data_IF_792118496101
#
_entry.id   IF_792118496101
#
_cell.length_a   1.000
_cell.length_b   1.000
_cell.length_c   1.000
_cell.angle_alpha   90.00
_cell.angle_beta   90.00
_cell.angle_gamma   90.00
#
_symmetry.space_group_name_H-M   'P 1'
#
loop_
_entity.id
_entity.type
_entity.pdbx_description
1 polymer ?
#
# COMPACT_ATOMS: atom_id res chain seq x y z
N UNK A 1 4.74 12.87 15.48
CA UNK A 1 3.44 12.30 16.36
C UNK A 1 2.19 12.41 16.18
N UNK A 2 1.25 11.82 15.67
CA UNK A 2 -0.08 11.75 15.05
C UNK A 2 -0.79 11.27 15.91
N UNK A 3 -1.66 12.09 16.87
CA UNK A 3 -2.31 11.85 17.64
C UNK A 3 -3.58 10.97 17.14
N UNK A 4 -4.05 9.72 16.98
CA UNK A 4 -5.66 8.96 16.58
C UNK A 4 -6.51 9.57 17.34
N UNK A 5 -7.77 10.52 16.37
CA UNK A 5 -8.75 10.84 16.94
C UNK A 5 -9.69 9.47 18.33
N UNK A 6 -9.42 9.60 19.50
CA UNK A 6 -10.12 9.01 20.25
C UNK A 6 -9.37 7.42 20.99
N UNK A 7 -10.28 6.87 21.86
CA UNK A 7 -10.41 5.57 22.21
C UNK A 7 -10.15 4.73 20.83
N UNK A 8 -10.07 4.71 20.03
CA UNK A 8 -10.47 4.12 18.49
C UNK A 8 -8.95 3.56 18.32
N UNK A 9 -8.37 2.10 18.41
CA UNK A 9 -7.77 0.92 18.15
C UNK A 9 -7.89 0.79 16.81
N UNK A 10 -7.52 2.02 16.16
CA UNK A 10 -7.07 2.12 14.52
C UNK A 10 -6.40 1.42 13.92
N UNK A 11 -6.05 0.99 12.93
CA UNK A 11 -4.98 0.18 12.43
C UNK A 11 -3.47 1.06 12.24
N UNK A 12 -2.17 0.80 13.25
CA UNK A 12 -1.18 1.22 12.64
C UNK A 12 -0.51 0.38 11.43
N UNK A 13 0.11 0.64 10.39
CA UNK A 13 1.22 -0.28 9.52
C UNK A 13 2.02 0.66 9.13
N UNK A 14 3.26 0.23 9.62
CA UNK A 14 4.46 0.70 9.04
C UNK A 14 5.17 -0.09 7.72
N UNK A 15 5.85 0.25 6.81
CA UNK A 15 6.43 0.34 5.67
C UNK A 15 7.93 0.82 6.10
N UNK A 16 8.80 -0.17 6.04
CA UNK A 16 9.99 0.93 5.30
C UNK A 16 10.31 0.76 3.97
N UNK A 17 10.51 1.86 3.30
CA UNK A 17 10.91 1.92 1.94
C UNK A 17 12.10 1.42 1.02
N UNK A 18 13.27 0.97 2.21
CA UNK A 18 14.61 1.16 1.92
C UNK A 18 14.82 -0.81 2.09
N UNK A 19 13.77 -1.42 3.01
CA UNK A 19 14.08 -2.65 3.41
C UNK A 19 13.53 -3.79 2.27
N UNK A 20 13.40 -3.83 0.99
CA UNK A 20 13.05 -4.61 -0.21
C UNK A 20 13.45 -3.63 -1.68
N UNK A 21 13.26 -4.65 -2.42
CA UNK A 21 13.59 -4.64 -3.90
C UNK A 21 12.32 -3.55 -4.64
N UNK A 22 12.42 -2.64 -5.72
CA UNK A 22 11.53 -2.19 -6.18
C UNK A 22 10.13 -2.64 -5.99
N UNK A 23 10.44 -4.21 -6.80
CA UNK A 23 9.21 -4.94 -7.39
C UNK A 23 8.38 -5.43 -5.65
N UNK A 24 9.48 -5.90 -5.05
CA UNK A 24 8.76 -6.28 -3.41
C UNK A 24 8.15 -5.41 -2.48
N UNK A 25 8.91 -4.20 -2.72
CA UNK A 25 7.95 -2.77 -2.42
C UNK A 25 6.72 -2.63 -2.77
N UNK A 26 6.45 -2.28 -4.04
CA UNK A 26 5.44 -2.25 -4.93
C UNK A 26 4.36 -3.16 -4.27
N UNK A 27 4.68 -4.84 -4.16
CA UNK A 27 3.54 -5.68 -3.75
C UNK A 27 3.39 -5.16 -2.44
N UNK A 28 4.22 -4.96 -1.47
CA UNK A 28 3.99 -5.01 -0.32
C UNK A 28 2.79 -3.71 -0.21
N UNK A 29 3.04 -3.05 -0.76
CA UNK A 29 2.45 -1.77 -0.62
C UNK A 29 0.63 -1.77 -0.97
N UNK A 30 0.87 -2.24 -2.35
CA UNK A 30 -0.54 -1.91 -3.25
C UNK A 30 -0.88 -3.75 -3.38
N UNK A 31 -0.48 -4.67 -3.14
CA UNK A 31 -0.96 -6.10 -2.64
C UNK A 31 -0.74 -6.36 -4.50
N UNK A 32 -1.47 -7.65 -4.37
CA UNK A 32 -1.18 -8.69 -6.24
C UNK A 32 -2.31 -8.69 -6.32
N UNK A 33 -2.74 -8.46 -7.71
CA UNK A 33 -4.41 -8.47 -7.96
C UNK A 33 -4.65 -9.90 -8.50
N UNK A 34 -5.65 -11.29 -7.87
CA UNK A 34 -5.66 -12.52 -8.57
C UNK A 34 -5.15 -12.97 -9.92
N UNK A 35 -4.75 -13.69 -10.29
CA UNK A 35 -3.95 -13.88 -12.08
C UNK A 35 -4.63 -15.15 -11.59
N UNK A 36 -5.18 -15.69 -12.92
CA UNK A 36 -5.02 -17.43 -13.24
C UNK A 36 -3.61 -17.80 -14.34
N UNK A 37 -2.86 -17.00 -14.06
CA UNK A 37 -1.14 -17.03 -14.55
C UNK A 37 -0.51 -17.40 -14.07
N UNK A 38 -0.57 -17.53 -13.24
CA UNK A 38 0.80 -17.54 -11.84
C UNK A 38 0.40 -18.34 -10.78
N UNK A 39 0.76 -19.27 -10.36
CA UNK A 39 0.38 -20.23 -9.06
C UNK A 39 0.97 -19.44 -7.72
N UNK A 40 1.81 -18.38 -7.53
CA UNK A 40 1.59 -17.78 -6.45
C UNK A 40 0.30 -16.35 -5.98
N UNK A 41 -0.72 -16.39 -7.32
CA UNK A 41 -1.55 -15.12 -7.65
C UNK A 41 -3.32 -16.03 -7.55
N UNK A 42 -3.42 -17.31 -7.08
CA UNK A 42 -4.21 -18.01 -7.20
C UNK A 42 -5.36 -17.64 -5.80
N UNK A 43 -5.36 -16.72 -5.28
CA UNK A 43 -5.78 -15.90 -4.29
C UNK A 43 -5.51 -14.33 -4.00
N UNK A 44 -4.72 -13.97 -4.99
CA UNK A 44 -3.93 -12.52 -4.43
C UNK A 44 -3.09 -12.05 -3.16
N UNK A 45 -2.63 -10.91 -2.92
CA UNK A 45 -1.96 -10.38 -1.57
C UNK A 45 -2.72 -9.78 -1.94
N UNK A 46 -3.24 -9.50 -0.25
CA UNK A 46 -3.12 -8.05 0.33
C UNK A 46 -1.95 -6.91 0.57
N UNK A 47 -1.92 -5.86 0.07
CA UNK A 47 -0.71 -4.54 0.07
C UNK A 47 -1.37 -4.03 1.91
N UNK A 48 -0.10 -3.71 2.20
CA UNK A 48 -0.54 -2.56 3.49
C UNK A 48 -1.33 -1.37 3.40
N UNK A 49 -1.48 -0.92 1.75
CA UNK A 49 -2.83 0.00 2.43
C UNK A 49 -3.99 -1.04 2.41
N UNK A 50 -4.24 -2.18 2.73
CA UNK A 50 -5.29 -2.93 2.46
C UNK A 50 -5.15 -3.25 4.01
N UNK A 51 -4.59 -3.08 4.86
CA UNK A 51 -4.02 -3.80 6.04
C UNK A 51 -4.54 -2.45 6.84
N UNK A 52 -3.84 -1.75 6.32
CA UNK A 52 -3.69 -0.11 6.83
C UNK A 52 -5.12 0.55 6.56
N UNK A 53 -6.02 0.17 6.04
CA UNK A 53 -7.68 0.48 5.59
C UNK A 53 -8.55 1.00 6.81
N UNK A 54 -9.05 2.58 7.25
CA UNK A 54 -9.91 2.82 8.02
C UNK A 54 -8.53 3.24 9.72
N UNK A 55 -7.31 3.25 9.32
CA UNK A 55 -6.07 3.59 9.83
C UNK A 55 -5.15 4.71 9.31
N UNK A 56 -3.97 4.08 9.28
CA UNK A 56 -2.53 4.91 9.31
C UNK A 56 -1.84 3.95 8.57
N UNK A 57 -1.04 4.67 7.42
CA UNK A 57 0.09 3.83 6.92
C UNK A 57 1.62 4.88 7.01
N UNK A 58 2.64 4.57 7.99
CA UNK A 58 3.67 4.88 8.13
C UNK A 58 4.38 4.42 7.56
N UNK A 59 5.51 5.01 6.25
CA UNK A 59 6.31 5.70 5.57
C UNK A 59 7.39 5.72 5.85
N UNK A 60 8.39 4.92 6.53
CA UNK A 60 9.54 5.04 7.21
C UNK A 60 10.88 5.43 6.01
N UNK A 61 11.74 6.10 5.82
CA UNK A 61 13.05 6.10 4.58
C UNK A 61 12.47 6.52 3.30
N UNK A 62 11.48 7.45 3.39
CA UNK A 62 10.69 8.05 1.79
C UNK A 62 11.32 8.19 0.91
N UNK A 63 12.72 9.11 1.77
CA UNK A 63 13.60 9.32 0.21
C UNK A 63 14.09 7.89 -0.74
N UNK A 64 14.06 6.86 0.08
CA UNK A 64 14.73 5.54 -0.41
C UNK A 64 13.60 4.95 -1.58
N UNK A 65 12.28 5.58 -1.59
CA UNK A 65 11.21 5.11 -2.23
C UNK A 65 11.48 5.64 -3.97
N UNK A 66 11.43 4.22 -5.03
CA UNK A 66 11.60 4.20 -6.07
C UNK A 66 10.43 5.41 -7.10
N UNK A 67 11.36 5.96 -7.88
CA UNK A 67 10.32 7.01 -7.87
C UNK A 67 9.02 6.76 -9.05
N UNK A 68 8.90 5.76 -9.38
CA UNK A 68 7.70 5.56 -9.83
C UNK A 68 6.98 4.92 -8.98
N UNK A 69 6.75 4.67 -7.65
CA UNK A 69 6.28 4.31 -6.29
C UNK A 69 5.77 5.54 -6.22
N UNK A 70 6.27 6.77 -6.10
CA UNK A 70 6.38 7.77 -5.65
C UNK A 70 5.29 8.45 -6.11
N UNK A 71 5.19 8.37 -8.17
CA UNK A 71 4.45 8.79 -8.32
C UNK A 71 2.61 7.87 -8.62
N UNK A 72 2.56 6.95 -8.17
CA UNK A 72 1.66 6.23 -7.44
C UNK A 72 1.04 6.65 -5.97
N UNK A 73 2.36 6.71 -4.98
CA UNK A 73 1.65 7.15 -3.80
C UNK A 73 1.41 9.06 -3.88
N UNK A 74 1.63 9.45 -4.65
CA UNK A 74 0.74 11.05 -4.78
C UNK A 74 -0.83 10.79 -5.49
N UNK A 75 -0.94 9.44 -6.07
CA UNK A 75 -2.18 9.26 -6.57
C UNK A 75 -2.97 8.78 -5.13
N UNK A 76 -2.42 8.00 -4.54
CA UNK A 76 -2.68 7.95 -3.39
C UNK A 76 -3.35 8.56 -2.45
N UNK A 77 -2.84 9.72 -2.24
CA UNK A 77 -2.62 10.55 -1.07
C UNK A 77 -3.81 11.93 -2.05
N UNK A 78 -3.42 12.26 -2.82
CA UNK A 78 -4.68 13.08 -4.31
C UNK A 78 -6.00 12.44 -4.19
N UNK A 79 -6.10 11.41 -5.25
CA UNK A 79 -7.51 11.14 -5.39
C UNK A 79 -7.95 9.97 -4.32
N UNK A 80 -7.17 9.60 -3.48
CA UNK A 80 -7.46 8.23 -2.25
C UNK A 80 -8.02 6.89 -3.26
N UNK A 81 -6.93 6.50 -4.42
CA UNK A 81 -7.17 5.71 -5.30
C UNK A 81 -6.07 4.99 -5.64
N UNK A 82 -6.13 3.70 -6.14
CA UNK A 82 -4.54 3.01 -6.13
C UNK A 82 -4.86 1.92 -7.43
N UNK A 83 -4.38 0.82 -7.77
CA UNK A 83 -3.94 -0.33 -8.47
C UNK A 83 -3.21 -1.38 -7.65
N UNK A 84 -3.87 -2.50 -7.69
CA UNK A 84 -2.80 -3.86 -7.74
C UNK A 84 -2.06 -4.18 -8.59
N UNK A 85 -1.18 -4.14 -7.76
CA UNK A 85 0.20 -5.08 -9.36
C UNK A 85 -0.61 -5.98 -9.93
N UNK A 86 -0.54 -5.94 -11.14
CA UNK A 86 -1.32 -6.42 -11.82
C UNK A 86 -2.68 -6.55 -12.52
N UNK A 87 -3.48 -5.58 -11.48
CA UNK A 87 -4.45 -5.19 -11.60
C UNK A 87 -5.32 -3.79 -12.44
N UNK A 88 -6.74 -4.48 -13.01
CA UNK A 88 -6.87 -3.16 -13.43
C UNK A 88 -8.08 -2.42 -13.07
N UNK A 89 -8.22 -2.87 -12.07
CA UNK A 89 -9.10 -2.48 -10.90
C UNK A 89 -9.17 -1.41 -10.04
N UNK A 90 -9.63 -0.70 -10.11
CA UNK A 90 -9.46 0.49 -8.87
C UNK A 90 -9.85 0.35 -7.69
N UNK A 91 -9.17 0.67 -7.02
CA UNK A 91 -8.99 0.48 -5.29
C UNK A 91 -9.25 1.51 -4.49
N UNK A 92 -10.29 1.81 -3.83
CA UNK A 92 -9.85 2.89 -2.80
C UNK A 92 -8.82 3.19 -1.50
N UNK A 93 -8.39 4.07 -1.56
CA UNK A 93 -7.65 3.91 0.29
C UNK A 93 -7.88 4.84 0.86
N UNK A 94 -8.64 4.21 1.89
CA UNK A 94 -9.37 4.41 3.18
C UNK A 94 -8.06 4.37 3.98
N UNK A 95 -7.10 5.08 3.91
CA UNK A 95 -5.77 5.53 4.79
C UNK A 95 -5.60 6.80 5.22
N UNK A 96 -5.04 7.11 6.29
CA UNK A 96 -4.61 8.50 6.53
C UNK A 96 -3.12 8.65 6.32
#
# INVERSE_FOLDING_TARGET
IHYGQGDVSTPFIALNCAAAEPSVLEEELFGCEESNFTAATVSGRKGKLDLARGGTLFLDEITEMPSALQSQLVRVIKEKEYFRVGGVKVMKADVR
#
